data_IF_798448454189
#
_entry.id   IF_798448454189
#
_cell.length_a   1.000
_cell.length_b   1.000
_cell.length_c   1.000
_cell.angle_alpha   90.00
_cell.angle_beta   90.00
_cell.angle_gamma   90.00
#
_symmetry.space_group_name_H-M   'P 1'
#
loop_
_entity.id
_entity.type
_entity.pdbx_description
1 polymer ?
#
# COMPACT_ATOMS: atom_id res chain seq x y z
N UNK A 1 -8.32 4.74 25.00
CA UNK A 1 -8.70 6.16 25.39
C UNK A 1 -9.80 6.30 26.30
N UNK A 2 -9.70 6.75 27.45
CA UNK A 2 -10.41 6.65 28.73
C UNK A 2 -11.81 8.05 28.66
N UNK A 3 -13.02 7.99 29.01
CA UNK A 3 -14.03 8.60 28.25
C UNK A 3 -14.36 9.60 30.03
N UNK A 4 -14.51 10.92 29.90
CA UNK A 4 -14.77 11.73 31.03
C UNK A 4 -15.72 10.66 31.81
N UNK A 5 -16.49 10.10 31.38
CA UNK A 5 -17.75 9.50 31.67
C UNK A 5 -17.28 8.06 32.75
N UNK A 6 -16.24 7.78 31.99
CA UNK A 6 -15.43 6.49 32.82
C UNK A 6 -14.72 7.26 34.12
N UNK A 7 -14.36 8.07 33.93
CA UNK A 7 -13.64 8.95 35.34
C UNK A 7 -14.74 9.35 36.84
N UNK A 8 -15.89 9.64 35.93
CA UNK A 8 -16.95 10.11 36.72
C UNK A 8 -17.76 8.66 37.26
N UNK A 9 -17.24 8.02 36.50
CA UNK A 9 -18.41 6.38 37.16
C UNK A 9 -16.74 5.55 38.41
N UNK A 10 -15.62 5.83 37.85
CA UNK A 10 -14.70 5.84 38.63
C UNK A 10 -14.89 6.13 40.10
N UNK A 11 -15.03 8.06 40.12
CA UNK A 11 -15.15 8.39 41.17
C UNK A 11 -16.19 8.15 42.39
N UNK A 12 -17.29 7.80 41.48
CA UNK A 12 -18.99 7.27 42.20
C UNK A 12 -18.84 5.60 42.78
N UNK A 13 -18.24 4.94 42.39
CA UNK A 13 -17.67 3.99 42.71
C UNK A 13 -16.90 4.08 43.77
N UNK A 14 -16.08 5.28 44.30
CA UNK A 14 -14.87 5.12 45.47
C UNK A 14 -13.65 4.75 45.14
N UNK A 15 -13.23 4.11 43.94
CA UNK A 15 -12.04 4.31 42.84
C UNK A 15 -10.77 5.19 43.05
N UNK A 16 -11.30 6.41 42.82
CA UNK A 16 -10.72 7.81 42.71
C UNK A 16 -11.50 8.91 43.69
N UNK A 17 -10.76 9.84 44.41
CA UNK A 17 -11.16 10.74 44.52
C UNK A 17 -11.53 11.68 43.31
N UNK A 18 -12.47 13.21 43.63
CA UNK A 18 -12.20 13.68 42.67
C UNK A 18 -10.71 14.78 42.55
N UNK A 19 -10.09 15.03 43.62
CA UNK A 19 -8.80 15.96 43.51
C UNK A 19 -7.64 14.88 42.86
N UNK A 20 -8.04 13.37 42.79
CA UNK A 20 -6.85 12.25 42.11
C UNK A 20 -7.38 12.49 40.32
N UNK A 21 -8.51 13.05 40.23
CA UNK A 21 -9.22 12.75 38.52
C UNK A 21 -8.61 14.09 38.33
N UNK A 22 -8.85 15.92 39.33
CA UNK A 22 -8.41 17.20 38.62
C UNK A 22 -7.04 16.89 38.29
N UNK A 23 -6.21 16.26 39.16
CA UNK A 23 -4.66 16.08 39.20
C UNK A 23 -4.09 15.16 37.94
N UNK A 24 -5.02 13.98 37.36
CA UNK A 24 -4.94 13.34 36.22
C UNK A 24 -4.80 14.18 35.29
N UNK A 25 -5.88 14.78 34.97
CA UNK A 25 -6.61 16.11 34.14
C UNK A 25 -5.58 17.00 33.89
N UNK A 26 -4.61 17.92 34.56
CA UNK A 26 -4.01 18.82 35.34
C UNK A 26 -2.83 18.02 34.57
N UNK A 27 -2.40 16.83 34.83
CA UNK A 27 -0.93 16.49 34.46
C UNK A 27 -1.43 15.87 32.87
N UNK A 28 -2.27 15.68 32.05
CA UNK A 28 -2.58 15.48 30.78
C UNK A 28 -2.37 16.71 29.88
N UNK A 29 -2.89 17.62 30.51
CA UNK A 29 -2.97 19.07 30.26
C UNK A 29 -1.51 19.74 30.18
N UNK A 30 -0.84 19.40 30.99
CA UNK A 30 0.57 20.12 31.02
C UNK A 30 1.50 19.11 30.19
N UNK A 31 1.20 17.78 30.05
CA UNK A 31 1.87 17.06 29.24
C UNK A 31 1.06 16.96 27.89
N UNK A 32 0.23 17.52 27.05
CA UNK A 32 -0.23 18.01 25.76
C UNK A 32 0.20 19.45 25.32
N UNK A 33 0.31 20.26 26.69
CA UNK A 33 1.20 21.29 26.21
C UNK A 33 2.74 21.10 25.87
N UNK A 34 3.19 20.81 26.29
CA UNK A 34 4.98 20.03 26.11
C UNK A 34 5.25 19.27 25.61
N UNK A 35 3.74 18.74 25.15
CA UNK A 35 4.10 17.49 23.81
C UNK A 35 3.63 18.24 22.56
N UNK A 36 2.79 19.33 22.10
CA UNK A 36 2.61 19.60 20.82
C UNK A 36 3.73 20.22 19.93
N UNK A 37 5.36 20.39 20.19
CA UNK A 37 5.83 20.24 19.61
C UNK A 37 7.05 19.20 19.43
N UNK A 38 6.74 18.35 20.86
CA UNK A 38 7.37 17.03 20.02
C UNK A 38 6.47 16.25 19.09
N UNK A 39 5.00 16.44 19.21
CA UNK A 39 4.57 14.92 18.41
C UNK A 39 4.19 15.67 17.29
N UNK A 40 4.74 17.16 16.86
CA UNK A 40 4.74 17.00 15.50
C UNK A 40 6.45 16.57 14.93
N UNK A 41 7.30 16.99 15.60
CA UNK A 41 8.34 16.20 15.17
C UNK A 41 8.48 14.70 15.03
N UNK A 42 8.05 13.88 16.04
CA UNK A 42 7.88 12.75 15.89
C UNK A 42 7.09 12.41 15.49
N UNK A 43 5.86 12.99 14.30
CA UNK A 43 4.97 12.22 13.15
C UNK A 43 5.83 13.30 12.08
N UNK A 44 6.51 14.09 11.56
CA UNK A 44 7.49 14.25 10.59
C UNK A 44 8.52 13.32 10.44
N UNK A 45 9.54 12.58 11.85
CA UNK A 45 10.86 11.95 11.77
C UNK A 45 9.71 10.23 11.27
N UNK A 46 8.62 10.39 11.73
CA UNK A 46 8.51 9.06 11.66
C UNK A 46 7.64 8.94 9.59
N UNK A 47 6.92 9.73 8.97
CA UNK A 47 7.44 10.48 7.76
C UNK A 47 8.62 9.82 6.57
N UNK A 48 9.29 10.48 7.59
CA UNK A 48 10.80 11.15 6.83
C UNK A 48 11.67 9.42 6.81
N UNK A 49 11.55 8.84 7.85
CA UNK A 49 11.96 6.99 7.93
C UNK A 49 11.43 5.92 7.03
N UNK A 50 10.33 6.56 6.61
CA UNK A 50 9.00 5.67 5.90
C UNK A 50 9.55 5.96 4.29
N UNK A 51 9.70 7.32 3.87
CA UNK A 51 10.61 7.83 2.73
C UNK A 51 11.66 7.23 2.54
N UNK A 52 12.85 7.03 3.40
CA UNK A 52 14.05 6.45 3.30
C UNK A 52 14.07 4.93 3.37
N UNK A 53 13.23 3.72 3.86
CA UNK A 53 12.57 2.96 3.86
C UNK A 53 11.97 2.57 2.24
N UNK A 54 11.20 3.28 1.80
CA UNK A 54 10.66 3.13 1.01
C UNK A 54 11.44 3.54 -0.43
N UNK A 55 12.77 4.34 -1.07
CA UNK A 55 13.64 4.49 -1.45
C UNK A 55 14.61 3.05 -1.61
N UNK A 56 15.11 2.69 -0.03
CA UNK A 56 15.99 1.32 -0.04
C UNK A 56 15.52 0.39 -0.50
N UNK A 57 14.04 0.06 -0.41
CA UNK A 57 12.91 -1.18 -1.09
C UNK A 57 13.12 -1.28 -2.48
N UNK A 58 12.54 0.39 -3.17
CA UNK A 58 12.96 0.36 -4.44
C UNK A 58 13.99 0.00 -5.28
N UNK A 59 15.04 0.75 -4.61
CA UNK A 59 16.94 0.30 -4.79
C UNK A 59 16.96 -1.32 -4.90
N UNK A 60 17.02 -1.32 -3.60
CA UNK A 60 16.57 -3.48 -3.97
C UNK A 60 15.64 -4.50 -4.89
N UNK A 61 14.03 -3.57 -4.80
CA UNK A 61 13.75 -4.35 -5.57
C UNK A 61 14.51 -4.21 -7.48
N UNK A 62 14.86 -3.12 -7.89
CA UNK A 62 15.21 -2.64 -9.47
C UNK A 62 16.34 -3.09 -9.39
N UNK A 63 17.14 -3.32 -8.15
CA UNK A 63 18.68 -3.95 -8.61
C UNK A 63 18.51 -5.67 -8.81
N UNK A 64 18.05 -6.23 -8.05
CA UNK A 64 17.59 -7.51 -7.95
C UNK A 64 16.87 -7.85 -9.16
N UNK A 65 15.56 -7.38 -9.55
CA UNK A 65 15.66 -7.40 -11.18
C UNK A 65 16.01 -7.68 -11.90
N UNK A 66 17.47 -6.31 -12.31
CA UNK A 66 18.50 -5.87 -12.83
C UNK A 66 19.56 -7.78 -13.24
N UNK A 67 19.66 -7.96 -11.60
CA UNK A 67 20.64 -8.98 -12.06
C UNK A 67 20.28 -9.98 -12.20
N UNK A 68 19.07 -10.49 -11.57
CA UNK A 68 18.48 -11.46 -12.05
C UNK A 68 18.00 -11.79 -13.72
N UNK A 69 17.84 -10.73 -14.20
CA UNK A 69 17.20 -10.43 -15.62
C UNK A 69 18.62 -10.62 -16.70
N UNK A 70 19.97 -10.14 -15.84
CA UNK A 70 21.01 -10.31 -16.69
C UNK A 70 21.75 -11.93 -16.63
N UNK A 71 21.27 -12.80 -16.05
CA UNK A 71 21.09 -14.02 -15.65
C UNK A 71 20.92 -15.26 -16.45
N UNK A 72 19.36 -14.92 -15.84
CA UNK A 72 18.02 -16.24 -15.97
C UNK A 72 16.93 -15.11 -16.61
N UNK A 73 16.86 -14.26 -17.29
CA UNK A 73 15.88 -13.47 -17.88
C UNK A 73 14.05 -14.08 -17.23
N UNK A 74 14.23 -15.04 -17.42
CA UNK A 74 12.40 -15.88 -17.44
C UNK A 74 11.92 -15.53 -16.07
N UNK A 75 13.14 -15.46 -15.14
CA UNK A 75 12.72 -15.81 -13.96
C UNK A 75 12.55 -14.36 -12.62
N UNK A 76 13.24 -13.26 -14.11
CA UNK A 76 13.47 -11.69 -13.07
C UNK A 76 12.21 -11.37 -12.39
N UNK A 77 10.90 -11.50 -13.07
CA UNK A 77 9.91 -11.13 -12.25
C UNK A 77 9.07 -12.04 -11.30
N UNK A 78 9.84 -13.22 -11.33
CA UNK A 78 9.19 -14.10 -10.77
C UNK A 78 10.08 -13.87 -9.04
N UNK A 79 11.32 -13.65 -8.85
CA UNK A 79 12.55 -13.16 -7.80
C UNK A 79 11.88 -11.79 -7.24
N UNK A 80 11.43 -10.89 -8.73
CA UNK A 80 11.08 -9.59 -8.15
C UNK A 80 9.95 -9.54 -7.03
N UNK A 81 8.71 -10.26 -7.34
CA UNK A 81 7.51 -10.31 -6.80
C UNK A 81 7.80 -10.95 -5.20
N UNK A 82 8.41 -12.03 -5.38
CA UNK A 82 9.28 -12.46 -4.17
C UNK A 82 9.84 -11.68 -3.31
N UNK A 83 10.73 -10.93 -3.13
CA UNK A 83 11.03 -10.14 -2.96
C UNK A 83 10.09 -9.49 -2.08
N UNK A 84 9.68 -8.53 -3.24
CA UNK A 84 8.52 -7.84 -2.52
C UNK A 84 7.63 -8.26 -1.67
N UNK A 85 7.03 -9.19 -2.09
CA UNK A 85 6.08 -9.86 -0.91
C UNK A 85 7.01 -9.88 0.73
N UNK A 86 8.16 -10.97 0.30
CA UNK A 86 8.85 -10.51 1.34
C UNK A 86 9.27 -9.50 2.50
N UNK A 87 9.48 -7.83 1.40
CA UNK A 87 9.67 -7.12 2.39
C UNK A 87 8.52 -6.94 2.85
N UNK A 88 7.55 -6.61 2.30
CA UNK A 88 6.31 -6.63 3.05
C UNK A 88 5.83 -7.65 3.83
N UNK A 89 6.02 -8.75 4.50
CA UNK A 89 5.91 -9.71 5.29
C UNK A 89 6.91 -8.60 6.75
N UNK A 90 8.08 -7.93 6.52
CA UNK A 90 8.52 -7.24 7.56
C UNK A 90 7.95 -5.95 7.35
N UNK A 91 7.78 -5.03 6.79
CA UNK A 91 7.68 -3.82 6.69
C UNK A 91 5.95 -3.23 6.99
N UNK A 92 5.18 -4.20 6.68
CA UNK A 92 3.49 -4.14 6.33
C UNK A 92 3.08 -4.61 7.62
N UNK A 93 3.57 -6.04 8.28
CA UNK A 93 2.96 -6.88 8.97
C UNK A 93 3.87 -6.50 10.39
N UNK A 94 5.19 -6.40 10.42
CA UNK A 94 6.09 -5.78 11.67
C UNK A 94 6.29 -4.74 12.17
N UNK A 95 6.67 -4.15 10.96
CA UNK A 95 7.04 -2.37 11.12
C UNK A 95 5.39 -1.54 11.10
N UNK A 96 4.28 -2.30 10.64
CA UNK A 96 2.67 -1.38 10.34
C UNK A 96 3.32 0.12 9.18
N UNK A 97 4.03 0.01 8.61
CA UNK A 97 4.68 1.01 8.16
C UNK A 97 3.48 1.42 6.60
N UNK A 98 3.30 2.50 6.47
CA UNK A 98 2.02 2.79 5.69
C UNK A 98 2.63 3.41 4.28
N UNK A 99 3.87 4.07 4.15
CA UNK A 99 4.66 4.20 2.34
C UNK A 99 4.90 3.27 1.95
N UNK A 100 5.60 2.00 2.81
CA UNK A 100 6.45 1.42 1.94
C UNK A 100 5.19 -0.04 1.82
N UNK A 101 4.26 0.19 2.36
CA UNK A 101 2.92 -1.15 2.17
C UNK A 101 1.90 -1.00 0.90
N UNK A 102 2.09 0.59 0.29
CA UNK A 102 1.25 1.12 -1.15
C UNK A 102 2.82 0.42 -1.83
N UNK A 103 4.08 1.11 -1.37
CA UNK A 103 5.04 0.59 -2.87
C UNK A 103 5.66 -0.60 -2.80
N UNK A 104 5.35 -1.61 -2.02
CA UNK A 104 5.45 -2.90 -2.16
C UNK A 104 4.29 -3.95 -2.95
N UNK A 105 2.92 -3.57 -2.42
CA UNK A 105 1.68 -3.66 -3.33
C UNK A 105 2.14 -3.50 -4.83
N UNK A 106 2.39 -2.38 -5.17
CA UNK A 106 2.26 -1.86 -6.47
C UNK A 106 3.41 -2.81 -7.10
N UNK A 107 4.64 -3.08 -6.63
CA UNK A 107 5.87 -3.97 -6.96
C UNK A 107 5.22 -5.06 -7.48
N UNK A 108 4.74 -5.48 -5.91
CA UNK A 108 4.15 -7.19 -5.93
C UNK A 108 3.19 -7.31 -7.25
N UNK A 109 2.06 -6.54 -7.31
CA UNK A 109 1.60 -6.73 -8.47
C UNK A 109 1.43 -6.39 -9.80
N UNK A 110 2.86 -5.16 -9.67
CA UNK A 110 3.16 -5.05 -11.12
C UNK A 110 4.52 -6.36 -11.56
N UNK A 111 4.93 -6.54 -10.87
CA UNK A 111 5.88 -7.62 -11.19
C UNK A 111 5.13 -9.38 -11.06
N UNK A 112 4.26 -9.15 -11.08
CA UNK A 112 3.04 -10.73 -10.97
C UNK A 112 2.33 -10.69 -12.58
N UNK A 113 2.52 -9.23 -12.65
CA UNK A 113 1.73 -8.77 -14.19
C UNK A 113 2.55 -9.07 -15.25
N UNK A 114 3.98 -8.46 -15.43
CA UNK A 114 4.99 -8.87 -16.32
C UNK A 114 5.29 -10.25 -16.26
N UNK A 115 5.70 -10.81 -14.84
CA UNK A 115 5.56 -12.48 -15.03
C UNK A 115 4.47 -12.95 -15.76
N UNK A 116 3.57 -12.77 -15.56
CA UNK A 116 2.24 -13.02 -16.71
C UNK A 116 2.74 -12.94 -17.91
N UNK A 117 2.94 -11.67 -18.32
CA UNK A 117 3.17 -11.51 -19.92
C UNK A 117 4.23 -12.71 -20.09
N UNK A 118 5.09 -12.38 -19.69
CA UNK A 118 6.24 -13.46 -19.91
C UNK A 118 6.22 -14.74 -19.93
N UNK A 119 5.42 -15.62 -19.37
CA UNK A 119 4.80 -16.74 -19.11
C UNK A 119 4.08 -17.25 -20.23
N UNK A 120 3.22 -16.74 -20.47
CA UNK A 120 2.07 -16.54 -21.44
C UNK A 120 2.40 -16.33 -22.95
N UNK A 121 3.18 -15.42 -23.57
CA UNK A 121 4.01 -14.79 -24.22
C UNK A 121 3.44 -15.59 -25.79
N UNK A 122 3.43 -17.03 -25.81
CA UNK A 122 2.60 -17.57 -27.34
C UNK A 122 1.54 -18.01 -27.00
N UNK A 123 0.67 -16.87 -26.34
CA UNK A 123 -0.99 -16.87 -26.45
C UNK A 123 -1.67 -15.98 -27.70
N UNK A 124 -0.82 -15.19 -27.67
CA UNK A 124 -0.65 -13.74 -28.74
C UNK A 124 -1.35 -12.75 -27.37
N UNK A 125 -1.05 -11.62 -28.40
CA UNK A 125 -0.92 -10.31 -26.99
C UNK A 125 -2.22 -9.95 -26.66
N UNK A 126 -3.59 -10.04 -26.98
CA UNK A 126 -5.00 -10.08 -26.45
C UNK A 126 -4.71 -11.18 -25.06
N UNK A 127 -4.86 -12.01 -25.38
CA UNK A 127 -5.17 -13.43 -24.68
C UNK A 127 -4.35 -13.97 -23.28
N UNK A 128 -2.65 -13.12 -24.04
CA UNK A 128 -1.49 -13.01 -22.66
C UNK A 128 -2.18 -12.04 -21.89
N UNK A 129 -2.37 -11.12 -22.08
CA UNK A 129 -2.79 -9.82 -21.60
C UNK A 129 -3.68 -10.21 -20.40
N UNK A 130 -4.91 -10.43 -20.75
CA UNK A 130 -5.61 -11.04 -19.78
C UNK A 130 -5.35 -12.17 -19.19
N UNK A 131 -4.70 -13.02 -19.76
CA UNK A 131 -4.33 -14.01 -18.51
C UNK A 131 -3.42 -13.72 -17.16
N UNK A 132 -2.58 -12.31 -17.74
CA UNK A 132 -1.62 -11.98 -16.74
C UNK A 132 -2.45 -11.14 -15.91
N UNK A 133 -3.46 -10.50 -16.56
CA UNK A 133 -4.42 -9.82 -15.40
C UNK A 133 -4.87 -10.31 -14.48
N UNK A 134 -5.70 -11.45 -14.83
CA UNK A 134 -6.32 -11.91 -14.26
C UNK A 134 -5.45 -12.93 -13.16
N UNK A 135 -4.54 -13.19 -13.43
CA UNK A 135 -3.43 -13.37 -12.66
C UNK A 135 -3.04 -12.66 -11.52
N UNK A 136 -2.40 -11.38 -11.57
CA UNK A 136 -2.24 -10.18 -11.09
C UNK A 136 -3.23 -10.16 -10.14
N UNK A 137 -4.33 -10.16 -10.41
CA UNK A 137 -5.85 -9.61 -9.63
C UNK A 137 -6.05 -10.76 -8.65
N UNK A 138 -5.74 -11.77 -9.02
CA UNK A 138 -6.09 -13.52 -7.88
C UNK A 138 -4.81 -13.50 -6.98
N UNK A 139 -3.33 -13.46 -7.26
CA UNK A 139 -2.28 -12.68 -6.57
C UNK A 139 -2.52 -11.29 -5.34
N UNK A 140 -2.58 -10.41 -6.10
CA UNK A 140 -3.42 -9.61 -5.56
C UNK A 140 -4.21 -9.55 -4.65
N UNK A 141 -5.32 -9.89 -4.45
CA UNK A 141 -6.26 -10.32 -3.25
C UNK A 141 -5.73 -11.06 -2.35
N UNK A 142 -4.76 -12.39 -2.97
CA UNK A 142 -4.16 -13.40 -1.70
C UNK A 142 -3.25 -12.13 -0.93
N UNK A 143 -2.34 -11.50 -1.85
CA UNK A 143 -1.56 -10.82 -0.58
C UNK A 143 -2.69 -9.66 0.04
N UNK A 144 -3.73 -8.97 -0.31
CA UNK A 144 -4.84 -8.65 0.64
C UNK A 144 -5.34 -8.97 1.91
N UNK A 145 -5.79 -10.38 1.22
CA UNK A 145 -6.10 -10.99 2.81
C UNK A 145 -5.37 -11.57 3.46
N UNK A 146 -3.81 -11.04 3.04
CA UNK A 146 -2.70 -11.62 4.32
C UNK A 146 -2.13 -10.09 4.73
N UNK A 147 -2.18 -8.83 4.00
CA UNK A 147 -1.78 -8.03 4.52
C UNK A 147 -3.10 -7.07 5.28
N UNK A 148 -3.90 -7.42 5.11
CA UNK A 148 -5.40 -6.12 4.61
C UNK A 148 -5.14 -4.61 4.48
N UNK A 149 -4.33 -4.27 4.08
CA UNK A 149 -3.76 -2.74 3.59
C UNK A 149 -5.06 -2.06 2.95
N UNK A 150 -5.99 -1.16 2.86
CA UNK A 150 -7.23 -0.36 2.77
C UNK A 150 -7.03 -0.29 1.26
N UNK A 151 -5.41 0.45 1.04
CA UNK A 151 -5.39 0.91 -0.25
C UNK A 151 -5.12 -0.17 -1.64
N UNK A 152 -5.11 -1.64 -1.05
CA UNK A 152 -5.36 -2.44 -1.94
C UNK A 152 -6.68 -2.73 -2.98
N UNK A 153 -7.57 -2.04 -2.39
CA UNK A 153 -9.17 -2.14 -2.48
C UNK A 153 -9.03 -1.43 -3.91
N UNK A 154 -8.27 -0.19 -3.72
CA UNK A 154 -8.04 1.50 -4.43
C UNK A 154 -7.10 0.66 -5.56
N UNK A 155 -6.11 0.29 -5.25
CA UNK A 155 -5.01 -0.64 -6.64
C UNK A 155 -5.76 -1.38 -7.33
N UNK A 156 -6.79 -2.44 -6.59
CA UNK A 156 -7.33 -3.46 -7.38
C UNK A 156 -8.47 -3.08 -8.36
N UNK A 157 -9.22 -1.84 -8.19
CA UNK A 157 -10.16 -1.00 -8.75
C UNK A 157 -9.48 -0.24 -9.65
N UNK A 158 -7.91 0.09 -9.74
CA UNK A 158 -7.28 0.88 -10.97
C UNK A 158 -7.01 -0.06 -11.53
N UNK A 159 -7.00 -1.14 -11.12
CA UNK A 159 -6.33 -2.64 -12.06
C UNK A 159 -7.06 -2.55 -13.23
N UNK A 160 -8.04 -2.68 -12.81
CA UNK A 160 -9.50 -3.41 -13.18
C UNK A 160 -10.09 -2.04 -14.67
N UNK A 161 -9.77 -0.85 -13.94
CA UNK A 161 -10.29 0.38 -14.92
C UNK A 161 -9.08 0.45 -15.93
N UNK A 162 -7.71 0.58 -14.94
CA UNK A 162 -6.89 0.34 -15.97
C UNK A 162 -6.90 -0.52 -17.72
N UNK A 163 -7.29 -2.07 -16.96
CA UNK A 163 -7.57 -3.12 -18.10
C UNK A 163 -8.59 -2.63 -19.08
N UNK A 164 -9.92 -2.03 -18.15
CA UNK A 164 -10.54 -1.93 -19.61
C UNK A 164 -10.45 -0.63 -20.30
N UNK A 165 -9.68 0.63 -19.99
CA UNK A 165 -9.45 1.74 -20.87
C UNK A 165 -8.55 1.05 -21.90
N UNK A 166 -7.46 -0.05 -21.18
CA UNK A 166 -6.80 -0.06 -22.73
C UNK A 166 -7.23 -1.11 -23.18
N UNK A 167 -8.49 -2.05 -22.89
CA UNK A 167 -9.23 -2.77 -23.66
C UNK A 167 -9.87 -1.75 -25.14
N UNK A 168 -10.29 -0.91 -24.18
CA UNK A 168 -11.60 0.17 -25.05
C UNK A 168 -10.65 0.50 -26.26
N UNK A 169 -9.30 1.32 -26.11
CA UNK A 169 -8.22 2.11 -26.41
C UNK A 169 -7.66 0.87 -28.25
N UNK A 170 -7.57 -0.54 -27.61
CA UNK A 170 -7.34 -1.36 -28.46
C UNK A 170 -8.37 -1.82 -29.64
N UNK A 171 -9.98 -2.34 -29.15
CA UNK A 171 -10.82 -2.37 -29.95
C UNK A 171 -11.25 -1.13 -30.39
N UNK A 172 -11.20 0.19 -30.34
CA UNK A 172 -12.22 1.04 -30.57
C UNK A 172 -10.90 2.36 -30.96
N UNK A 173 -10.75 2.23 -32.57
CA UNK A 173 -9.68 3.38 -32.87
C UNK A 173 -9.87 4.51 -32.13
N UNK A 174 -11.61 4.69 -32.09
CA UNK A 174 -11.95 6.57 -31.71
C UNK A 174 -11.43 7.03 -30.26
N UNK A 175 -10.98 6.19 -29.63
CA UNK A 175 -10.82 6.19 -27.89
C UNK A 175 -9.87 6.87 -27.73
N UNK A 176 -8.46 7.15 -28.84
CA UNK A 176 -7.19 7.96 -28.96
C UNK A 176 -6.96 8.92 -29.02
N UNK A 177 -8.17 9.51 -29.43
CA UNK A 177 -8.53 11.07 -29.21
C UNK A 177 -9.10 11.46 -28.34
N UNK A 178 -9.44 10.63 -27.14
CA UNK A 178 -10.43 11.15 -25.97
C UNK A 178 -10.03 10.10 -24.92
N UNK A 179 -8.74 9.90 -24.93
CA UNK A 179 -8.10 9.20 -23.69
C UNK A 179 -7.88 10.07 -22.72
N UNK A 180 -7.12 11.27 -23.14
CA UNK A 180 -7.39 12.18 -21.82
C UNK A 180 -8.60 12.64 -21.33
N UNK A 181 -9.76 12.90 -21.82
CA UNK A 181 -11.18 12.95 -21.48
C UNK A 181 -11.44 11.70 -20.42
N UNK A 182 -11.37 10.85 -21.04
CA UNK A 182 -11.33 9.46 -20.52
C UNK A 182 -10.85 9.19 -18.97
N UNK A 183 -9.16 9.48 -18.90
CA UNK A 183 -8.78 9.37 -17.54
C UNK A 183 -9.36 9.99 -16.87
N UNK A 184 -9.35 11.65 -17.20
CA UNK A 184 -9.72 12.55 -16.40
C UNK A 184 -11.34 12.24 -15.70
N UNK A 185 -12.39 12.16 -16.11
CA UNK A 185 -13.49 11.56 -15.69
C UNK A 185 -13.42 9.86 -15.13
N UNK A 186 -12.51 9.19 -14.94
CA UNK A 186 -12.15 8.15 -14.48
C UNK A 186 -11.02 8.68 -12.91
N UNK A 187 -10.65 9.67 -12.77
CA UNK A 187 -10.18 10.01 -11.91
C UNK A 187 -10.65 11.19 -11.20
N UNK A 188 -12.12 11.30 -11.43
CA UNK A 188 -12.68 12.10 -10.71
C UNK A 188 -14.15 11.56 -10.32
N UNK A 189 -14.30 10.32 -10.22
CA UNK A 189 -15.47 9.29 -9.37
C UNK A 189 -14.36 8.62 -8.68
#
# INVERSE_FOLDING_TARGET
MYSNEDLNNAVSKGIFTQASVDDFKKSLASDHSSHEGDNENFRLVGGFNDIFVVIACALLLFSSLWMVDSIIPAFSYLVFSLIAWGLAEFFVRKRKMALPAIMLLLSFSGGVYFLGLELFDGLGFDKTSIVSVGLSAVLTYAHWLRFRVPITIAAAAASVITYLVIKLLFNYQIAQDYILGLLFVCGVV
#
